data_IF_237310179611
#
_entry.id   IF_237310179611
#
_cell.length_a   1.000
_cell.length_b   1.000
_cell.length_c   1.000
_cell.angle_alpha   90.00
_cell.angle_beta   90.00
_cell.angle_gamma   90.00
#
_symmetry.space_group_name_H-M   'P 1'
#
loop_
_entity.id
_entity.type
_entity.pdbx_description
1 polymer ?
#
# COMPACT_ATOMS: atom_id res chain seq x y z
N UNK A 1 10.10 21.89 33.27
CA UNK A 1 10.47 22.11 32.09
C UNK A 1 9.53 22.59 30.69
N UNK A 2 9.04 23.54 30.59
CA UNK A 2 8.13 23.90 29.59
C UNK A 2 8.33 23.14 28.65
N UNK A 3 7.94 22.04 27.91
CA UNK A 3 7.34 21.47 27.05
C UNK A 3 7.08 22.39 25.57
N UNK A 4 7.88 22.36 24.77
CA UNK A 4 7.37 23.58 23.78
C UNK A 4 6.09 23.70 23.26
N UNK A 5 5.37 24.21 23.44
CA UNK A 5 4.20 24.62 23.00
C UNK A 5 3.64 24.58 21.56
N UNK A 6 2.85 24.25 21.25
CA UNK A 6 2.91 24.18 19.64
C UNK A 6 3.22 25.97 19.15
N UNK A 7 3.25 26.77 19.64
CA UNK A 7 3.63 28.60 19.57
C UNK A 7 4.71 28.27 18.85
N UNK A 8 5.40 27.77 19.63
CA UNK A 8 7.19 27.07 18.97
C UNK A 8 7.13 27.17 17.60
N UNK A 9 6.48 25.94 17.17
CA UNK A 9 6.24 25.16 15.84
C UNK A 9 5.84 26.09 14.91
N UNK A 10 5.07 26.81 15.32
CA UNK A 10 3.92 27.65 14.57
C UNK A 10 4.95 28.75 14.13
N UNK A 11 5.67 29.14 15.11
CA UNK A 11 6.89 30.21 14.71
C UNK A 11 8.23 29.95 13.65
N UNK A 12 8.25 28.98 14.14
CA UNK A 12 9.54 28.37 13.03
C UNK A 12 8.90 27.78 11.51
N UNK A 13 7.21 27.55 11.56
CA UNK A 13 6.59 27.56 10.33
C UNK A 13 6.46 28.75 9.85
N UNK A 14 6.37 30.08 10.46
CA UNK A 14 6.40 31.23 9.98
C UNK A 14 7.02 31.57 9.37
N UNK A 15 8.45 31.62 10.14
CA UNK A 15 9.47 31.70 9.58
C UNK A 15 10.19 31.19 8.12
N UNK A 16 9.95 29.81 7.95
CA UNK A 16 9.87 28.96 6.99
C UNK A 16 9.08 29.23 5.63
N UNK A 17 7.75 29.50 6.24
CA UNK A 17 6.91 30.64 4.83
C UNK A 17 7.24 31.55 4.70
N UNK A 18 8.31 32.41 5.28
CA UNK A 18 8.72 34.28 4.92
C UNK A 18 9.96 33.82 4.46
N UNK A 19 11.32 32.82 4.54
CA UNK A 19 11.89 32.97 3.97
C UNK A 19 11.99 31.79 2.13
N UNK A 20 11.11 31.10 1.97
CA UNK A 20 10.69 29.76 1.03
C UNK A 20 9.72 30.43 0.38
N UNK A 21 8.52 31.43 0.91
CA UNK A 21 7.33 32.13 0.41
C UNK A 21 6.24 30.85 0.59
N UNK A 22 4.76 31.24 0.95
CA UNK A 22 4.21 30.69 0.74
C UNK A 22 3.20 29.82 -0.53
N UNK A 23 4.28 29.70 -1.95
CA UNK A 23 3.77 29.42 -2.67
C UNK A 23 4.91 27.61 -3.21
N UNK A 24 6.15 27.66 -2.04
CA UNK A 24 7.26 26.49 -2.99
C UNK A 24 7.11 25.83 -1.86
N UNK A 25 6.80 26.04 -0.49
CA UNK A 25 6.14 24.97 0.42
C UNK A 25 5.02 23.81 0.08
N UNK A 26 4.31 24.39 -0.61
CA UNK A 26 3.20 23.07 -1.39
C UNK A 26 3.66 22.99 -2.34
N UNK A 27 4.77 23.31 -3.74
CA UNK A 27 5.09 23.09 -4.80
C UNK A 27 5.90 22.15 -4.34
N UNK A 28 6.80 22.45 -3.60
CA UNK A 28 8.01 21.05 -3.17
C UNK A 28 7.15 19.59 -2.59
N UNK A 29 6.00 19.88 -1.82
CA UNK A 29 5.33 18.80 -1.35
C UNK A 29 4.48 18.63 -2.40
N UNK A 30 4.05 18.79 -3.51
CA UNK A 30 3.70 18.20 -4.42
C UNK A 30 4.57 17.07 -5.22
N UNK A 31 5.76 17.94 -5.86
CA UNK A 31 6.45 16.96 -6.39
C UNK A 31 7.05 15.93 -5.62
N UNK A 32 7.43 16.16 -4.02
CA UNK A 32 7.87 14.97 -3.23
C UNK A 32 6.70 14.36 -3.34
N UNK A 33 5.29 14.84 -3.07
CA UNK A 33 4.32 13.25 -2.64
C UNK A 33 4.04 12.54 -4.03
N UNK A 34 4.22 13.19 -5.11
CA UNK A 34 4.13 12.45 -6.49
C UNK A 34 4.96 11.68 -6.59
N UNK A 35 6.58 11.40 -6.30
CA UNK A 35 7.29 10.37 -6.37
C UNK A 35 7.58 9.39 -5.36
N UNK A 36 6.61 10.07 -4.26
CA UNK A 36 6.23 8.76 -3.04
C UNK A 36 5.14 8.21 -3.58
N UNK A 37 3.74 8.84 -4.25
CA UNK A 37 2.98 7.78 -4.65
C UNK A 37 2.82 6.76 -5.74
N UNK A 38 4.18 7.03 -6.94
CA UNK A 38 4.34 6.34 -7.80
C UNK A 38 5.39 5.14 -7.19
N UNK A 39 6.15 5.55 -6.53
CA UNK A 39 6.69 4.79 -5.25
C UNK A 39 6.35 3.61 -4.69
N UNK A 40 4.71 4.15 -4.06
CA UNK A 40 4.20 3.10 -3.23
C UNK A 40 3.32 2.55 -4.17
N UNK A 41 3.20 3.15 -5.15
CA UNK A 41 2.06 2.16 -6.28
C UNK A 41 3.09 1.04 -6.97
N UNK A 42 4.35 1.37 -7.41
CA UNK A 42 5.30 0.51 -7.92
C UNK A 42 5.24 -0.52 -6.90
N UNK A 43 5.63 -0.26 -5.60
CA UNK A 43 5.78 -1.28 -4.67
C UNK A 43 4.65 -2.75 -4.46
N UNK A 44 2.98 -1.99 -4.52
CA UNK A 44 1.65 -2.26 -4.77
C UNK A 44 1.68 -3.40 -6.28
N UNK A 45 2.00 -2.87 -6.98
CA UNK A 45 2.18 -3.55 -8.30
C UNK A 45 3.26 -5.09 -8.38
N UNK A 46 4.72 -4.34 -7.50
CA UNK A 46 5.36 -5.96 -7.38
C UNK A 46 4.76 -7.04 -6.28
N UNK A 47 4.28 -6.51 -5.57
CA UNK A 47 3.26 -6.84 -4.48
C UNK A 47 2.25 -8.01 -4.76
N UNK A 48 2.06 -7.40 -6.13
CA UNK A 48 0.41 -7.50 -7.05
C UNK A 48 0.68 -9.26 -7.52
N UNK A 49 0.73 -10.17 -6.94
CA UNK A 49 0.31 -11.57 -7.06
C UNK A 49 -1.23 -11.15 -7.53
N UNK A 50 -1.36 -12.35 -8.64
CA UNK A 50 -2.97 -12.47 -9.55
C UNK A 50 -4.15 -11.79 -8.40
N UNK A 51 -4.80 -10.55 -8.46
CA UNK A 51 -5.95 -10.31 -8.40
C UNK A 51 -6.88 -11.06 -7.24
N UNK A 52 -6.70 -11.08 -5.91
CA UNK A 52 -7.95 -12.00 -4.62
C UNK A 52 -9.29 -11.78 -5.26
N UNK A 53 -9.77 -11.42 -6.56
CA UNK A 53 -11.14 -11.85 -7.08
C UNK A 53 -11.13 -13.01 -7.89
N UNK A 54 -11.96 -14.51 -6.98
CA UNK A 54 -11.94 -15.21 -7.73
C UNK A 54 -12.61 -15.74 -6.27
N UNK A 55 -13.41 -17.09 -6.70
CA UNK A 55 -13.38 -18.33 -6.35
C UNK A 55 -12.78 -18.87 -5.41
N UNK A 56 -12.87 -18.94 -4.26
CA UNK A 56 -11.68 -19.42 -3.45
C UNK A 56 -11.37 -21.08 -3.56
N UNK A 57 -10.56 -21.84 -3.98
CA UNK A 57 -9.52 -22.57 -4.43
C UNK A 57 -10.53 -23.87 -3.10
N UNK A 58 -10.33 -23.67 -2.46
CA UNK A 58 -10.98 -24.40 -1.15
C UNK A 58 -12.39 -24.72 -1.03
N UNK A 59 -12.94 -23.72 -0.89
CA UNK A 59 -13.91 -23.91 -0.58
C UNK A 59 -15.47 -23.14 -1.72
N UNK A 60 -14.99 -22.45 -2.92
CA UNK A 60 -15.57 -21.93 -3.58
C UNK A 60 -16.91 -20.55 -3.19
N UNK A 61 -16.35 -20.28 -2.21
CA UNK A 61 -16.96 -19.25 -1.69
C UNK A 61 -16.25 -17.59 -2.73
N UNK A 62 -16.93 -16.84 -2.41
CA UNK A 62 -16.69 -15.35 -3.37
C UNK A 62 -15.97 -14.74 -1.88
N UNK A 63 -14.14 -14.54 -2.06
CA UNK A 63 -13.89 -13.49 -1.19
C UNK A 63 -13.71 -12.12 -1.55
N UNK A 64 -13.89 -11.56 -0.50
CA UNK A 64 -14.19 -9.60 -0.84
C UNK A 64 -12.53 -9.35 -0.27
N UNK A 65 -12.39 -8.37 -1.32
CA UNK A 65 -10.97 -7.81 -1.50
C UNK A 65 -10.23 -7.13 -0.02
N UNK A 66 -11.29 -6.78 1.54
CA UNK A 66 -11.05 -6.22 2.52
C UNK A 66 -10.91 -7.56 3.57
N UNK A 67 -11.07 -8.29 2.87
CA UNK A 67 -11.31 -10.04 4.35
C UNK A 67 -9.93 -10.47 4.29
N UNK A 68 -9.09 -10.34 5.63
CA UNK A 68 -8.37 -10.76 5.86
C UNK A 68 -8.57 -12.18 5.95
N UNK A 69 -8.89 -12.72 6.29
CA UNK A 69 -9.67 -14.03 6.31
C UNK A 69 -11.09 -14.52 5.09
N UNK A 70 -11.17 -15.32 4.54
CA UNK A 70 -12.07 -16.43 3.61
C UNK A 70 -13.03 -16.74 4.99
N UNK A 71 -14.36 -16.10 4.43
CA UNK A 71 -15.60 -16.66 5.06
C UNK A 71 -16.13 -18.40 5.44
N UNK A 72 -15.54 -19.06 4.50
CA UNK A 72 -15.88 -20.39 3.94
C UNK A 72 -15.30 -21.27 5.41
N UNK A 73 -13.84 -20.92 5.04
CA UNK A 73 -12.83 -21.82 5.38
C UNK A 73 -11.96 -21.54 6.71
N UNK A 74 -12.15 -19.90 6.73
CA UNK A 74 -10.91 -19.47 7.92
C UNK A 74 -10.08 -19.23 7.52
N UNK A 75 -9.60 -19.62 6.05
CA UNK A 75 -7.61 -19.59 5.93
C UNK A 75 -7.47 -18.29 5.92
N UNK A 76 -6.25 -17.43 6.46
CA UNK A 76 -5.86 -16.04 5.96
C UNK A 76 -5.66 -16.36 4.27
N UNK A 77 -6.12 -14.52 3.71
CA UNK A 77 -6.01 -14.40 2.47
C UNK A 77 -4.47 -14.45 2.14
N UNK A 78 -3.27 -14.25 3.23
CA UNK A 78 -2.04 -14.60 2.41
C UNK A 78 -1.45 -16.33 2.38
N UNK A 79 -2.30 -17.66 3.09
CA UNK A 79 -2.07 -18.41 2.84
C UNK A 79 -2.64 -19.05 1.62
N UNK A 80 -3.95 -18.43 1.23
CA UNK A 80 -4.78 -18.48 0.16
C UNK A 80 -4.02 -18.01 -1.83
N UNK A 81 -3.48 -16.59 -0.97
CA UNK A 81 -2.73 -16.39 -2.16
C UNK A 81 -1.26 -17.78 -2.60
N UNK A 82 -0.63 -17.79 -1.35
CA UNK A 82 0.53 -18.53 -1.44
C UNK A 82 0.50 -19.83 -2.01
N UNK A 83 -1.16 -20.33 -1.77
CA UNK A 83 -1.32 -21.51 -2.76
C UNK A 83 -2.01 -21.48 -4.36
N UNK A 84 -2.31 -20.35 -4.44
CA UNK A 84 -2.89 -19.86 -5.73
C UNK A 84 -1.90 -19.68 -6.77
N UNK A 85 -0.80 -19.02 -6.14
CA UNK A 85 0.66 -18.83 -6.60
C UNK A 85 1.52 -20.25 -7.07
N UNK A 86 1.27 -21.24 -5.81
CA UNK A 86 2.09 -22.26 -6.68
C UNK A 86 1.41 -23.43 -7.45
N UNK A 87 0.12 -23.37 -6.86
CA UNK A 87 -0.56 -24.00 -8.22
C UNK A 87 -0.84 -23.50 -9.75
N UNK A 88 -0.34 -22.18 -9.87
CA UNK A 88 0.00 -21.45 -11.22
C UNK A 88 0.90 -21.74 -11.28
N UNK A 89 2.42 -21.99 -10.63
CA UNK A 89 3.67 -22.32 -11.15
C UNK A 89 3.52 -23.61 -11.71
N UNK A 90 2.89 -24.77 -10.81
CA UNK A 90 3.19 -25.95 -10.96
C UNK A 90 2.07 -26.46 -12.37
N UNK A 91 0.99 -25.37 -12.83
CA UNK A 91 0.36 -25.49 -14.12
C UNK A 91 1.33 -24.77 -15.43
N UNK A 92 2.14 -24.79 -15.05
CA UNK A 92 3.32 -24.19 -16.46
C UNK A 92 4.34 -25.58 -16.33
N UNK A 93 3.86 -26.84 -17.17
CA UNK A 93 4.95 -27.72 -17.59
C UNK A 93 6.01 -27.10 -18.23
N UNK A 94 7.45 -27.43 -17.83
CA UNK A 94 8.71 -27.49 -18.44
C UNK A 94 8.42 -27.53 -19.80
N UNK A 95 8.49 -26.05 -20.79
CA UNK A 95 8.73 -25.94 -22.55
C UNK A 95 10.16 -25.83 -21.93
N UNK A 96 10.96 -26.13 -21.94
CA UNK A 96 11.88 -27.15 -23.25
C UNK A 96 12.24 -25.85 -23.95
#
# INVERSE_FOLDING_TARGET
MSLPGGAEWIIVLLILLLLFGAKKLPQLARSMGQAGKEFKSGLKDGYKEPPLEGPCPFCKVEVPEDSKFCPGCGKSAEDIVAEKTRVEQEAKPKSA
#
